data_IF_605707251116
#
_entry.id   IF_605707251116
#
_cell.length_a   1.000
_cell.length_b   1.000
_cell.length_c   1.000
_cell.angle_alpha   90.00
_cell.angle_beta   90.00
_cell.angle_gamma   90.00
#
_symmetry.space_group_name_H-M   'P 1'
#
loop_
_entity.id
_entity.type
_entity.pdbx_description
1 polymer ?
#
# COMPACT_ATOMS: atom_id res chain seq x y z
N UNK A 1 10.80 -32.27 -28.55
CA UNK A 1 11.46 -30.59 -27.96
C UNK A 1 9.94 -29.78 -27.68
N UNK A 2 9.07 -30.09 -26.71
CA UNK A 2 7.81 -30.08 -26.31
C UNK A 2 7.75 -27.93 -26.42
N UNK A 3 7.06 -27.71 -27.58
CA UNK A 3 6.77 -26.01 -27.09
C UNK A 3 5.87 -25.70 -26.10
N UNK A 4 6.61 -24.49 -25.71
CA UNK A 4 5.28 -23.93 -24.63
C UNK A 4 4.10 -23.64 -25.01
N UNK A 5 3.15 -24.34 -24.48
CA UNK A 5 1.63 -23.26 -24.94
C UNK A 5 1.73 -21.71 -24.40
N UNK A 6 1.58 -20.83 -25.45
CA UNK A 6 1.04 -19.47 -24.74
C UNK A 6 -0.42 -19.48 -24.75
N UNK A 7 -0.61 -19.61 -23.78
CA UNK A 7 -2.26 -19.20 -23.00
C UNK A 7 -2.52 -19.44 -22.00
N UNK A 8 -1.88 -19.32 -20.68
CA UNK A 8 -3.03 -18.61 -19.57
C UNK A 8 -3.02 -16.95 -19.40
N UNK A 9 -4.08 -17.15 -19.15
CA UNK A 9 -4.63 -15.74 -18.87
C UNK A 9 -3.65 -15.24 -17.83
N UNK A 10 -2.82 -14.35 -17.16
CA UNK A 10 -2.63 -14.15 -16.26
C UNK A 10 -3.66 -15.02 -15.26
N UNK A 11 -2.73 -15.00 -14.03
CA UNK A 11 -3.45 -15.19 -12.40
C UNK A 11 -4.18 -13.68 -12.07
N UNK A 12 -5.43 -13.60 -11.97
CA UNK A 12 -5.80 -12.17 -11.49
C UNK A 12 -5.18 -11.88 -10.38
N UNK A 13 -5.00 -12.58 -9.35
CA UNK A 13 -4.07 -12.21 -7.65
C UNK A 13 -2.59 -11.99 -8.60
N UNK A 14 -1.48 -12.97 -9.05
CA UNK A 14 -0.45 -12.06 -9.79
C UNK A 14 -0.45 -10.99 -10.59
N UNK A 15 -1.66 -10.76 -11.35
CA UNK A 15 -1.56 -9.17 -11.72
C UNK A 15 -1.63 -8.08 -10.92
N UNK A 16 -3.11 -8.64 -9.70
CA UNK A 16 -2.94 -7.94 -8.49
C UNK A 16 -1.71 -7.71 -7.72
N UNK A 17 -0.67 -8.31 -7.83
CA UNK A 17 0.46 -8.42 -7.24
C UNK A 17 1.26 -7.56 -7.26
N UNK A 18 1.68 -8.00 -9.07
CA UNK A 18 2.38 -7.17 -9.90
C UNK A 18 2.31 -5.94 -10.17
N UNK A 19 1.17 -5.56 -9.80
CA UNK A 19 0.61 -3.93 -9.92
C UNK A 19 1.09 -3.28 -8.50
N UNK A 20 0.48 -4.06 -7.53
CA UNK A 20 0.97 -3.22 -6.62
C UNK A 20 2.31 -3.58 -6.05
N UNK A 21 3.25 -3.98 -6.58
CA UNK A 21 4.97 -4.28 -6.23
C UNK A 21 5.19 -2.82 -7.51
N UNK A 22 4.92 -2.99 -8.66
CA UNK A 22 5.24 -1.95 -9.60
C UNK A 22 4.80 -0.27 -9.12
N UNK A 23 3.61 -0.60 -8.00
CA UNK A 23 3.04 1.21 -7.82
C UNK A 23 4.42 1.72 -6.28
N UNK A 24 4.76 0.41 -5.32
CA UNK A 24 5.34 0.30 -4.57
C UNK A 24 7.24 0.64 -4.99
N UNK A 25 7.79 0.12 -6.41
CA UNK A 25 8.64 0.59 -7.19
C UNK A 25 8.59 2.03 -7.44
N UNK A 26 7.64 2.78 -7.75
CA UNK A 26 7.42 3.56 -8.07
C UNK A 26 7.62 4.91 -6.95
N UNK A 27 6.92 4.56 -5.68
CA UNK A 27 6.82 5.59 -4.88
C UNK A 27 8.52 5.24 -4.04
N UNK A 28 9.10 4.35 -3.90
CA UNK A 28 10.61 4.36 -3.68
C UNK A 28 11.37 4.93 -4.63
N UNK A 29 11.36 5.19 -5.83
CA UNK A 29 11.83 5.46 -6.80
C UNK A 29 11.83 7.20 -6.78
N UNK A 30 10.90 7.82 -6.49
CA UNK A 30 10.22 9.14 -6.12
C UNK A 30 10.92 9.64 -4.44
N UNK A 31 10.84 8.50 -3.58
CA UNK A 31 11.39 9.48 -2.21
C UNK A 31 12.05 7.89 -1.92
N UNK A 32 13.54 7.97 -2.01
CA UNK A 32 14.76 6.90 -1.70
C UNK A 32 14.69 7.27 -0.12
N UNK A 33 13.79 7.98 1.05
CA UNK A 33 13.91 8.16 1.97
C UNK A 33 12.86 6.75 2.73
N UNK A 34 12.13 6.45 2.10
CA UNK A 34 11.47 5.84 2.69
C UNK A 34 11.72 4.37 2.36
N UNK A 35 11.21 3.52 3.05
CA UNK A 35 10.98 2.43 3.30
C UNK A 35 10.02 1.64 2.72
N UNK A 36 10.37 0.26 2.17
CA UNK A 36 9.49 -0.48 1.36
C UNK A 36 8.14 -0.95 1.75
N UNK A 37 7.94 -0.95 3.84
CA UNK A 37 6.84 -0.45 4.33
C UNK A 37 6.12 0.20 4.34
N UNK A 38 6.86 1.64 3.71
CA UNK A 38 6.16 2.92 4.22
C UNK A 38 5.34 3.30 2.77
N UNK A 39 6.29 2.86 1.60
CA UNK A 39 5.86 2.74 0.12
C UNK A 39 4.30 1.72 -0.01
N UNK A 40 4.35 0.63 0.58
CA UNK A 40 2.52 -0.23 0.38
C UNK A 40 2.23 0.23 1.60
N UNK A 41 2.49 0.86 2.65
CA UNK A 41 1.23 1.64 3.23
C UNK A 41 0.55 2.74 2.52
N UNK A 42 1.09 3.20 1.68
CA UNK A 42 0.63 4.07 0.55
C UNK A 42 -0.02 4.27 -1.13
N UNK A 43 0.91 2.97 -1.09
CA UNK A 43 0.57 2.04 -2.20
C UNK A 43 -1.05 0.91 -1.71
N UNK A 44 -0.78 0.69 -0.77
CA UNK A 44 -2.71 -0.21 -0.33
C UNK A 44 -3.89 0.66 0.26
N UNK A 45 -3.60 2.12 0.35
CA UNK A 45 -4.23 2.92 0.69
C UNK A 45 -5.11 3.54 -0.94
N UNK A 46 -4.07 3.77 -1.61
CA UNK A 46 -4.42 4.31 -3.19
C UNK A 46 -5.03 3.18 -3.66
N UNK A 47 -5.06 1.99 -4.20
CA UNK A 47 -5.36 0.88 -4.31
C UNK A 47 -7.01 0.38 -3.65
N UNK A 48 -6.94 1.12 -2.48
CA UNK A 48 -7.93 0.48 -1.33
C UNK A 48 -7.86 -0.80 -0.88
N UNK A 49 -6.82 -1.50 -1.08
CA UNK A 49 -6.51 -3.03 -0.94
C UNK A 49 -6.78 -3.10 1.19
N UNK A 50 -6.33 -1.75 1.81
CA UNK A 50 -6.71 -1.49 3.44
C UNK A 50 -6.84 -0.15 3.44
N UNK A 51 -7.84 0.19 4.62
CA UNK A 51 -8.16 1.19 5.01
C UNK A 51 -7.38 1.28 6.31
N UNK A 52 -7.48 0.09 6.77
CA UNK A 52 -7.04 0.74 8.05
C UNK A 52 -5.65 -0.13 8.53
N UNK A 53 -4.84 -0.01 10.02
CA UNK A 53 -3.83 -0.33 10.02
C UNK A 53 -3.95 -2.18 10.44
N UNK A 54 -4.95 -2.51 11.15
CA UNK A 54 -5.37 -4.00 10.83
C UNK A 54 -5.86 -4.51 10.10
N UNK A 55 -6.31 -4.25 8.73
CA UNK A 55 -6.59 -4.55 7.74
C UNK A 55 -5.33 -4.72 7.11
N UNK A 56 -4.15 -3.83 6.76
CA UNK A 56 -3.07 -3.75 6.30
C UNK A 56 -2.23 -5.22 6.84
N UNK A 57 -2.28 -5.25 7.97
CA UNK A 57 -0.76 -5.90 8.96
C UNK A 57 -1.74 -7.68 8.54
N UNK A 58 -2.89 -7.81 8.77
CA UNK A 58 -3.60 -9.28 8.16
C UNK A 58 -3.19 -9.58 6.69
N UNK A 59 -3.44 -8.65 5.61
CA UNK A 59 -3.63 -8.76 4.33
C UNK A 59 -2.28 -9.16 3.83
N UNK A 60 -1.24 -9.02 4.01
CA UNK A 60 0.36 -8.36 3.97
C UNK A 60 0.91 -9.45 4.78
N UNK A 61 0.35 -9.92 6.00
CA UNK A 61 1.68 -10.87 6.93
C UNK A 61 2.32 -10.32 7.67
N UNK A 62 2.29 -9.17 8.00
CA UNK A 62 3.12 -7.96 8.72
C UNK A 62 2.98 -7.81 10.32
N UNK A 63 3.18 -7.66 11.17
CA UNK A 63 3.27 -7.59 12.49
C UNK A 63 2.59 -6.25 12.86
N UNK A 64 1.32 -6.65 13.40
CA UNK A 64 0.64 -5.14 13.85
C UNK A 64 1.22 -3.86 14.34
N UNK A 65 2.18 -4.40 15.47
CA UNK A 65 2.97 -3.08 16.33
C UNK A 65 3.84 -2.32 15.02
N UNK A 66 4.55 -3.33 14.24
CA UNK A 66 4.99 -2.57 12.75
C UNK A 66 4.44 -1.76 12.38
N UNK A 67 3.13 -2.01 11.56
CA UNK A 67 2.50 -1.02 10.79
C UNK A 67 2.19 0.00 11.55
N UNK A 68 1.80 -0.10 12.85
CA UNK A 68 1.50 1.33 14.00
C UNK A 68 2.76 2.48 13.58
N UNK A 69 3.98 1.52 13.95
CA UNK A 69 5.25 2.60 14.26
C UNK A 69 5.27 3.11 12.69
N UNK A 70 5.08 2.72 11.25
CA UNK A 70 5.18 3.04 10.86
C UNK A 70 4.28 4.06 9.86
N UNK A 71 2.64 3.86 10.77
CA UNK A 71 1.90 5.13 10.11
C UNK A 71 2.05 6.17 11.17
N UNK A 72 2.59 5.88 12.20
CA UNK A 72 2.82 7.21 12.85
C UNK A 72 3.78 8.30 12.18
N UNK A 73 5.21 7.49 11.65
CA UNK A 73 5.64 8.31 10.97
C UNK A 73 5.43 8.44 9.94
N UNK A 74 4.36 7.72 9.09
CA UNK A 74 3.95 8.64 7.74
C UNK A 74 3.25 9.37 8.15
N UNK A 75 2.26 9.62 9.68
CA UNK A 75 0.95 10.68 9.96
C UNK A 75 2.22 11.64 10.57
N UNK A 76 3.31 11.46 11.47
CA UNK A 76 3.46 12.88 12.28
C UNK A 76 4.64 13.45 11.69
N UNK A 77 5.75 12.32 10.99
CA UNK A 77 6.82 12.60 10.75
C UNK A 77 7.07 13.28 9.00
N UNK A 78 5.90 12.32 8.14
CA UNK A 78 6.14 12.55 7.03
C UNK A 78 5.61 13.46 6.36
N UNK A 79 3.70 13.02 7.05
CA UNK A 79 2.44 14.08 6.87
C UNK A 79 1.75 13.42 5.66
N UNK A 80 2.27 12.08 5.19
CA UNK A 80 1.75 11.98 4.27
C UNK A 80 0.11 11.38 3.99
N UNK A 81 0.33 10.28 5.26
CA UNK A 81 -1.17 9.76 5.53
C UNK A 81 -2.10 10.66 6.90
N UNK A 82 -3.38 10.90 6.87
CA UNK A 82 -4.14 11.35 8.04
C UNK A 82 -5.01 10.21 8.51
N UNK A 83 -4.74 10.21 10.05
CA UNK A 83 -5.61 9.51 10.88
C UNK A 83 -7.07 9.41 11.26
N UNK A 84 -7.88 9.01 10.58
CA UNK A 84 -9.41 9.76 10.20
C UNK A 84 -10.54 9.75 11.19
N UNK A 85 -10.16 8.02 11.89
CA UNK A 85 -10.84 7.84 13.00
C UNK A 85 -10.14 6.72 13.55
N UNK A 86 -10.13 6.12 14.73
CA UNK A 86 -9.54 5.21 15.92
C UNK A 86 -10.77 4.67 16.43
N UNK A 87 -11.06 3.37 16.41
CA UNK A 87 -11.82 2.26 16.96
C UNK A 87 -11.24 1.79 18.04
N UNK A 88 -12.03 2.08 19.01
CA UNK A 88 -11.21 2.38 20.76
C UNK A 88 -11.39 0.95 21.39
N UNK A 89 -12.47 0.38 20.85
CA UNK A 89 -12.53 -1.50 20.99
C UNK A 89 -11.66 -2.18 20.29
N UNK A 90 -11.23 -1.81 19.26
CA UNK A 90 -10.47 -2.94 18.45
C UNK A 90 -9.37 -2.47 17.97
N UNK A 91 -8.46 -1.18 18.41
CA UNK A 91 -7.66 -0.53 18.29
C UNK A 91 -7.07 -0.37 16.49
N UNK A 92 -8.45 -0.13 15.66
CA UNK A 92 -8.08 0.12 14.64
C UNK A 92 -8.01 1.72 14.15
N UNK A 93 -7.05 1.66 13.41
CA UNK A 93 -7.27 3.46 12.82
C UNK A 93 -7.40 3.46 11.30
N UNK A 94 -8.43 4.04 11.17
CA UNK A 94 -8.71 4.52 9.76
C UNK A 94 -7.37 5.34 9.18
N UNK A 95 -6.75 5.59 7.86
CA UNK A 95 -5.72 5.98 7.46
C UNK A 95 -6.68 6.75 5.87
N UNK A 96 -6.18 7.89 5.58
CA UNK A 96 -6.16 7.88 4.77
C UNK A 96 -5.05 8.75 3.72
N UNK A 97 -4.95 9.21 2.09
CA UNK A 97 -3.64 9.78 1.89
C UNK A 97 -4.33 11.06 1.98
N UNK A 98 -3.05 11.94 2.28
CA UNK A 98 -3.04 13.37 2.24
C UNK A 98 -3.00 13.84 0.84
N UNK A 99 -3.12 15.24 0.89
CA UNK A 99 -2.68 15.63 -0.52
C UNK A 99 -1.20 15.21 -1.11
N UNK A 100 0.10 15.61 0.02
CA UNK A 100 1.52 15.16 -0.34
C UNK A 100 1.18 13.48 -0.90
N UNK A 101 0.96 12.89 0.60
CA UNK A 101 0.88 11.50 -0.22
C UNK A 101 0.22 11.30 -1.86
N UNK A 102 -0.82 11.70 -2.24
CA UNK A 102 -1.31 11.08 -3.64
C UNK A 102 -0.24 11.64 -4.70
N UNK A 103 0.62 12.75 -4.40
CA UNK A 103 1.41 12.92 -5.37
C UNK A 103 2.67 12.04 -5.32
N UNK A 104 2.47 11.05 -4.00
CA UNK A 104 4.04 10.36 -5.01
C UNK A 104 3.37 8.70 -5.05
N UNK A 105 2.05 8.72 -4.92
CA UNK A 105 1.56 7.36 -5.69
C UNK A 105 1.26 7.87 -7.57
N UNK A 106 1.26 6.98 -8.15
CA UNK A 106 0.94 6.77 -9.41
C UNK A 106 -0.13 7.61 -9.38
N UNK A 107 -0.79 8.51 -10.77
CA UNK A 107 -1.81 9.13 -10.96
C UNK A 107 -2.73 7.49 -11.45
N UNK A 108 -4.01 7.05 -11.02
CA UNK A 108 -4.59 5.69 -11.27
C UNK A 108 -4.56 5.22 -12.45
N UNK A 109 -3.62 4.59 -13.74
CA UNK A 109 -3.74 3.96 -14.21
C UNK A 109 -5.34 3.70 -14.73
N UNK A 110 -5.83 4.31 -15.28
CA UNK A 110 -7.14 4.40 -15.07
C UNK A 110 -8.08 2.89 -15.03
N UNK A 111 -8.65 2.97 -14.33
CA UNK A 111 -9.47 1.93 -14.31
C UNK A 111 -10.13 1.38 -16.09
N UNK A 112 -9.95 0.38 -16.67
CA UNK A 112 -10.84 -0.76 -17.40
C UNK A 112 -11.78 -1.41 -17.15
#
# INVERSE_FOLDING_TARGET
MSTPEPGGEPDPGAFLAETFLAEVDWILARTPDLTPLDAGVLAALHRGLASDTRSFAKLFGVAHALVLRTVADLADGLGLVTLEARDLRTQRTRLALTEAGRQLVPEALGSH
#
